data_IF_889092035779
#
_entry.id   IF_889092035779
#
_cell.length_a   1.000
_cell.length_b   1.000
_cell.length_c   1.000
_cell.angle_alpha   90.00
_cell.angle_beta   90.00
_cell.angle_gamma   90.00
#
_symmetry.space_group_name_H-M   'P 1'
#
loop_
_entity.id
_entity.type
_entity.pdbx_description
1 polymer ?
#
# COMPACT_ATOMS: atom_id res chain seq x y z
N UNK A 1 13.47 -0.40 -22.04
CA UNK A 1 14.27 1.00 -21.56
C UNK A 1 15.70 0.06 -20.69
N UNK A 2 16.59 0.54 -21.53
CA UNK A 2 17.91 -0.38 -20.58
C UNK A 2 18.49 0.68 -19.47
N UNK A 3 18.15 -0.29 -18.34
CA UNK A 3 18.87 0.65 -17.06
C UNK A 3 20.44 0.70 -17.18
N UNK A 4 20.87 1.40 -17.75
CA UNK A 4 22.32 2.09 -17.73
C UNK A 4 23.00 2.61 -16.74
N UNK A 5 23.31 2.01 -15.99
CA UNK A 5 24.00 3.12 -14.20
C UNK A 5 24.98 4.30 -14.65
N UNK A 6 24.42 5.32 -14.92
CA UNK A 6 25.03 6.22 -15.57
C UNK A 6 25.47 6.90 -13.79
N UNK A 7 26.86 6.32 -13.89
CA UNK A 7 27.60 6.98 -12.35
C UNK A 7 27.97 9.15 -12.57
N UNK A 8 28.03 9.24 -11.64
CA UNK A 8 28.70 10.49 -11.49
C UNK A 8 29.54 10.82 -11.56
N UNK A 9 30.96 11.49 -12.58
CA UNK A 9 31.74 11.44 -12.24
C UNK A 9 32.95 11.95 -11.45
N UNK A 10 32.54 13.21 -11.37
CA UNK A 10 32.92 14.28 -10.31
C UNK A 10 32.55 13.31 -9.05
N UNK A 11 31.23 12.81 -8.74
CA UNK A 11 31.14 12.11 -7.10
C UNK A 11 32.08 11.07 -6.79
N UNK A 12 32.90 10.40 -8.36
CA UNK A 12 33.76 9.49 -7.76
C UNK A 12 35.05 10.00 -7.77
N UNK A 13 35.57 10.92 -8.16
CA UNK A 13 36.48 11.83 -8.24
C UNK A 13 36.70 12.55 -6.60
N UNK A 14 35.57 13.03 -6.28
CA UNK A 14 35.59 13.54 -5.03
C UNK A 14 35.43 12.73 -3.76
N UNK A 15 34.77 11.28 -4.25
CA UNK A 15 34.87 10.35 -3.18
C UNK A 15 36.70 9.75 -2.96
N UNK A 16 37.56 9.95 -3.80
CA UNK A 16 38.92 9.58 -4.22
C UNK A 16 40.13 10.08 -3.87
N UNK A 17 39.21 11.60 -4.07
CA UNK A 17 40.45 13.13 -3.60
C UNK A 17 40.23 13.11 -1.87
N UNK A 18 40.89 12.69 -1.09
CA UNK A 18 41.41 12.49 0.53
C UNK A 18 41.52 14.07 0.65
N UNK A 19 42.18 15.12 -0.27
CA UNK A 19 42.14 16.33 0.01
C UNK A 19 41.11 17.29 -0.49
N UNK A 20 39.70 16.55 -1.14
CA UNK A 20 38.88 17.61 -1.66
C UNK A 20 38.07 18.32 -0.46
N UNK A 21 37.57 19.54 -0.18
CA UNK A 21 37.17 19.55 0.39
C UNK A 21 35.48 19.19 1.15
N UNK A 22 34.88 18.28 -0.16
CA UNK A 22 33.61 17.62 0.14
C UNK A 22 34.26 16.34 0.60
N UNK A 23 35.25 15.90 0.37
CA UNK A 23 35.61 14.39 0.49
C UNK A 23 35.10 13.51 1.87
N UNK A 24 35.33 14.64 3.05
CA UNK A 24 34.33 14.13 4.38
C UNK A 24 32.87 13.59 4.47
N UNK A 25 32.17 14.69 3.71
CA UNK A 25 30.88 14.30 3.22
C UNK A 25 29.99 13.03 2.33
N UNK A 26 31.72 13.01 1.66
CA UNK A 26 31.39 11.48 0.59
C UNK A 26 31.60 10.17 1.27
N UNK A 27 32.02 10.30 2.65
CA UNK A 27 32.11 8.97 3.19
C UNK A 27 30.97 8.74 4.63
N UNK A 28 31.19 7.96 4.44
CA UNK A 28 29.96 6.88 5.23
C UNK A 28 30.49 7.05 6.62
N UNK A 29 29.68 7.98 7.77
CA UNK A 29 29.81 7.98 9.33
C UNK A 29 30.32 6.82 9.57
N UNK A 30 30.93 6.78 10.30
CA UNK A 30 31.69 5.54 11.02
C UNK A 30 30.51 5.69 12.26
N UNK A 31 29.51 4.70 12.83
CA UNK A 31 28.93 4.54 13.88
C UNK A 31 30.16 4.22 14.83
N UNK A 32 30.86 3.37 14.89
CA UNK A 32 31.84 2.96 16.38
C UNK A 32 33.07 3.23 15.81
N UNK A 33 33.92 4.66 16.93
CA UNK A 33 35.24 4.31 16.62
C UNK A 33 36.12 3.88 17.81
N UNK A 34 36.93 3.56 17.93
CA UNK A 34 38.25 3.45 19.31
C UNK A 34 38.51 4.87 19.60
N UNK A 35 38.46 5.20 20.65
CA UNK A 35 38.69 6.79 21.49
C UNK A 35 40.42 6.60 21.62
N UNK A 36 40.55 7.94 21.92
CA UNK A 36 42.04 7.66 22.51
C UNK A 36 42.64 7.26 23.76
N UNK A 37 41.84 7.20 24.88
CA UNK A 37 41.85 6.24 25.97
C UNK A 37 41.90 4.74 25.48
N UNK A 38 41.37 4.48 24.77
CA UNK A 38 40.77 2.85 24.49
C UNK A 38 39.53 2.52 24.65
N UNK A 39 38.73 3.44 24.71
CA UNK A 39 37.47 3.40 24.92
C UNK A 39 36.37 3.28 23.74
N UNK A 40 35.55 2.43 23.52
CA UNK A 40 34.93 2.30 22.17
C UNK A 40 34.13 3.48 22.45
N UNK A 41 34.06 4.36 21.20
CA UNK A 41 33.03 5.61 21.20
C UNK A 41 31.91 5.04 20.31
N UNK A 42 30.74 5.72 20.56
CA UNK A 42 29.39 5.76 19.42
C UNK A 42 28.24 7.21 19.01
N UNK A 43 28.35 6.82 17.89
CA UNK A 43 27.80 8.11 17.50
C UNK A 43 26.15 7.97 17.35
N UNK A 44 25.33 8.21 18.17
CA UNK A 44 23.81 8.13 18.28
C UNK A 44 23.27 8.96 17.28
N UNK A 45 23.48 9.96 16.95
CA UNK A 45 23.09 10.55 15.54
C UNK A 45 22.97 9.69 14.26
N UNK A 46 24.53 9.23 14.09
CA UNK A 46 24.40 7.75 13.28
C UNK A 46 24.13 6.38 13.25
N UNK A 47 23.64 6.71 14.51
CA UNK A 47 22.84 5.33 14.48
C UNK A 47 21.68 5.53 14.20
N UNK A 48 20.69 6.72 14.62
CA UNK A 48 19.21 7.19 14.55
C UNK A 48 19.39 7.50 13.41
N UNK A 49 20.25 7.79 12.20
CA UNK A 49 20.11 7.70 10.82
C UNK A 49 19.70 6.61 10.22
N UNK A 50 19.24 5.22 11.31
CA UNK A 50 19.42 4.13 10.46
C UNK A 50 19.91 3.43 9.27
N UNK A 51 18.98 2.67 8.84
CA UNK A 51 19.61 1.82 7.53
C UNK A 51 18.41 1.16 6.86
N UNK A 52 18.19 1.62 5.01
CA UNK A 52 17.19 1.28 4.42
C UNK A 52 17.41 -0.51 3.82
N UNK A 53 16.37 -1.47 4.75
CA UNK A 53 16.95 -2.85 4.19
C UNK A 53 16.26 -2.92 3.08
N UNK A 54 16.44 -4.13 2.68
CA UNK A 54 16.72 -4.79 1.14
C UNK A 54 14.76 -4.39 0.71
N UNK A 55 13.86 -4.20 1.88
CA UNK A 55 12.16 -4.47 1.43
C UNK A 55 11.80 -2.81 1.19
N UNK A 56 13.24 -1.70 1.25
CA UNK A 56 13.15 -0.31 1.30
C UNK A 56 12.50 0.85 2.66
N UNK A 57 11.98 -0.07 3.29
CA UNK A 57 12.03 0.35 5.18
C UNK A 57 12.99 0.30 5.61
N UNK A 58 13.26 2.22 5.97
CA UNK A 58 14.43 2.50 7.09
C UNK A 58 13.87 1.66 8.47
N UNK A 59 15.14 1.10 8.94
CA UNK A 59 15.31 0.45 10.36
C UNK A 59 16.31 1.07 10.95
N UNK A 60 16.27 1.19 12.21
CA UNK A 60 17.36 1.60 13.29
C UNK A 60 17.93 0.23 14.12
N UNK A 61 19.36 -0.18 13.49
CA UNK A 61 19.71 -1.18 14.00
C UNK A 61 20.34 -1.15 15.78
N UNK A 62 20.12 -1.18 16.87
CA UNK A 62 20.43 -0.72 17.98
C UNK A 62 21.79 -1.95 18.74
N UNK A 63 21.71 -3.01 17.72
CA UNK A 63 22.76 -3.99 17.80
C UNK A 63 24.27 -3.54 17.52
N UNK A 64 23.92 -2.56 16.49
CA UNK A 64 25.18 -1.74 15.83
C UNK A 64 26.03 -3.40 14.96
N UNK A 65 25.51 -4.85 14.65
CA UNK A 65 26.14 -5.88 13.79
C UNK A 65 25.58 -5.37 12.27
N UNK A 66 25.05 -4.43 12.09
CA UNK A 66 24.84 -3.92 10.35
C UNK A 66 25.10 -2.57 10.16
N UNK A 67 26.37 -2.61 10.02
CA UNK A 67 26.80 -1.30 9.12
C UNK A 67 26.36 -1.20 7.47
N UNK A 68 25.27 -0.28 7.92
CA UNK A 68 24.13 0.30 6.42
C UNK A 68 25.43 0.25 5.19
N UNK A 69 25.57 -0.34 4.56
CA UNK A 69 26.38 -0.22 3.26
C UNK A 69 25.38 0.89 2.66
N UNK A 70 26.55 1.94 2.03
CA UNK A 70 26.39 3.43 2.06
C UNK A 70 25.28 3.29 0.80
N UNK A 71 24.78 4.95 1.11
CA UNK A 71 23.61 5.44 0.00
C UNK A 71 23.62 5.59 -1.63
N UNK A 72 24.21 4.27 -2.25
CA UNK A 72 24.51 4.04 -3.54
C UNK A 72 23.39 3.48 -4.36
N UNK A 73 22.72 2.01 -3.89
CA UNK A 73 21.99 1.48 -4.02
C UNK A 73 20.98 2.05 -4.45
N UNK A 74 20.61 2.64 -6.03
CA UNK A 74 19.24 2.79 -6.23
C UNK A 74 18.49 1.48 -6.48
N UNK A 75 17.51 1.25 -5.43
CA UNK A 75 16.68 1.01 -5.58
C UNK A 75 15.72 0.35 -7.05
N UNK A 76 16.21 -0.81 -6.70
CA UNK A 76 15.24 -2.22 -8.34
C UNK A 76 13.96 -1.60 -7.40
N UNK A 77 12.90 -1.56 -8.31
CA UNK A 77 11.49 -1.31 -7.85
C UNK A 77 11.46 -3.40 -7.73
N UNK A 78 10.73 -3.22 -6.20
CA UNK A 78 10.34 -4.42 -6.35
C UNK A 78 9.72 -5.27 -7.29
N UNK A 79 10.27 -6.61 -7.66
CA UNK A 79 9.02 -7.27 -8.61
C UNK A 79 7.91 -7.45 -8.55
N UNK A 80 7.13 -6.93 -8.87
CA UNK A 80 5.15 -6.99 -8.66
C UNK A 80 5.27 -8.46 -8.48
N UNK A 81 5.06 -8.78 -7.41
CA UNK A 81 4.81 -10.24 -7.34
C UNK A 81 3.47 -10.58 -7.99
N UNK A 82 3.51 -11.51 -9.22
CA UNK A 82 2.35 -11.89 -10.13
C UNK A 82 1.52 -13.09 -8.78
N UNK A 83 0.97 -12.79 -8.47
CA UNK A 83 -0.14 -13.60 -7.72
C UNK A 83 -1.03 -14.89 -8.84
N UNK A 84 -1.18 -16.22 -8.54
CA UNK A 84 -1.81 -16.70 -9.64
C UNK A 84 -3.53 -16.00 -9.82
N UNK A 85 -3.69 -16.28 -10.55
CA UNK A 85 -4.81 -15.50 -11.36
C UNK A 85 -6.30 -16.45 -11.00
N UNK A 86 -6.85 -16.11 -9.82
CA UNK A 86 -8.54 -16.35 -8.86
C UNK A 86 -9.36 -15.91 -9.89
N UNK A 87 -10.14 -16.69 -10.92
CA UNK A 87 -11.62 -16.64 -11.43
C UNK A 87 -12.74 -17.64 -10.67
N UNK A 88 -13.41 -16.40 -10.20
CA UNK A 88 -15.12 -17.47 -10.18
C UNK A 88 -15.95 -17.59 -11.37
N UNK A 89 -15.96 -18.46 -12.36
CA UNK A 89 -16.82 -18.10 -13.13
C UNK A 89 -18.22 -18.21 -12.73
N UNK A 90 -18.83 -19.02 -12.52
CA UNK A 90 -20.02 -19.30 -12.36
C UNK A 90 -20.19 -19.32 -10.32
N UNK A 91 -19.92 -17.68 -9.35
CA UNK A 91 -20.26 -18.37 -8.16
C UNK A 91 -21.40 -18.62 -7.62
N UNK A 92 -21.36 -19.91 -6.49
CA UNK A 92 -22.94 -20.08 -5.72
C UNK A 92 -23.17 -18.96 -4.84
N UNK A 93 -22.53 -17.79 -4.48
CA UNK A 93 -23.55 -17.04 -3.97
C UNK A 93 -22.92 -15.94 -4.37
N UNK A 94 -22.93 -14.68 -3.74
CA UNK A 94 -22.19 -13.35 -3.29
C UNK A 94 -22.22 -12.41 -1.82
N UNK A 95 -21.22 -12.03 -1.44
CA UNK A 95 -20.72 -11.60 -0.46
C UNK A 95 -20.93 -9.90 -1.14
N UNK A 96 -21.72 -8.99 -0.75
CA UNK A 96 -21.97 -7.74 -1.19
C UNK A 96 -21.19 -6.97 -0.16
N UNK A 97 -20.48 -5.79 -0.90
CA UNK A 97 -19.63 -4.97 -0.33
C UNK A 97 -19.94 -3.75 -0.71
N UNK A 98 -20.59 -2.64 0.32
CA UNK A 98 -20.76 -1.23 0.03
C UNK A 98 -19.67 -0.57 0.72
N UNK A 99 -18.40 0.00 -0.58
CA UNK A 99 -17.49 0.25 0.30
C UNK A 99 -17.67 2.25 -0.04
N UNK A 100 -17.36 2.70 1.37
CA UNK A 100 -17.96 4.50 1.05
C UNK A 100 -16.98 5.14 0.09
N UNK A 101 -15.98 4.75 0.07
CA UNK A 101 -14.84 5.51 -1.38
C UNK A 101 -14.97 6.85 -1.04
N UNK A 102 -14.54 7.37 0.10
CA UNK A 102 -14.66 9.07 0.59
C UNK A 102 -13.43 9.33 -0.33
N UNK A 103 -13.74 10.54 -2.02
CA UNK A 103 -12.96 10.86 -2.43
C UNK A 103 -13.35 10.23 -3.97
N UNK A 104 -13.98 9.23 -3.75
CA UNK A 104 -13.61 8.34 -5.06
C UNK A 104 -12.86 6.85 -5.15
N UNK A 105 -11.89 6.72 -4.20
CA UNK A 105 -10.82 6.09 -4.12
C UNK A 105 -11.00 5.21 -3.28
N UNK A 106 -10.60 3.48 -2.54
CA UNK A 106 -10.22 2.93 -1.58
C UNK A 106 -9.93 3.26 -0.24
N UNK A 107 -10.62 3.19 1.02
CA UNK A 107 -9.87 3.71 1.83
C UNK A 107 -9.49 2.27 2.71
N UNK A 108 -8.33 2.81 3.28
CA UNK A 108 -8.13 1.69 4.37
C UNK A 108 -9.18 0.75 5.11
N UNK A 109 -9.87 1.38 5.14
CA UNK A 109 -11.40 0.72 5.62
C UNK A 109 -12.13 -0.37 4.73
N UNK A 110 -12.03 0.52 3.86
CA UNK A 110 -12.58 -0.64 2.50
C UNK A 110 -12.16 -0.99 2.00
N UNK A 111 -10.80 -1.38 1.86
CA UNK A 111 -9.85 -2.43 1.60
C UNK A 111 -9.71 -3.83 2.64
N UNK A 112 -9.65 -3.31 4.01
CA UNK A 112 -10.11 -4.74 4.80
C UNK A 112 -11.29 -5.01 5.16
N UNK A 113 -12.36 -4.45 4.56
CA UNK A 113 -14.01 -5.28 4.47
C UNK A 113 -13.81 -6.24 3.42
N UNK A 114 -12.84 -5.45 2.14
CA UNK A 114 -12.85 -6.49 0.73
C UNK A 114 -12.33 -7.57 1.21
N UNK A 115 -11.03 -7.49 2.18
CA UNK A 115 -10.19 -8.54 2.51
C UNK A 115 -11.28 -9.33 3.46
N UNK A 116 -11.89 -8.68 4.23
CA UNK A 116 -13.00 -9.91 5.24
C UNK A 116 -14.14 -10.50 3.90
N UNK A 117 -15.15 -9.68 3.05
CA UNK A 117 -15.78 -10.48 2.09
C UNK A 117 -15.07 -11.50 1.32
N UNK A 118 -13.66 -11.56 0.69
CA UNK A 118 -12.79 -12.47 0.25
C UNK A 118 -12.79 -13.69 0.99
N UNK A 119 -12.54 -13.81 2.18
CA UNK A 119 -12.18 -14.54 3.24
C UNK A 119 -13.68 -15.31 3.77
N UNK A 120 -14.50 -14.94 2.99
CA UNK A 120 -15.88 -15.38 3.69
C UNK A 120 -16.77 -15.87 2.14
N UNK A 121 -15.52 -15.79 1.03
CA UNK A 121 -16.31 -15.84 -0.04
C UNK A 121 -16.00 -17.45 -0.41
N UNK A 122 -14.66 -17.75 -0.03
CA UNK A 122 -13.87 -18.38 0.08
C UNK A 122 -13.34 -18.92 -1.26
N UNK A 123 -13.59 -20.19 -1.84
CA UNK A 123 -13.36 -20.73 -3.30
C UNK A 123 -14.64 -20.73 -4.29
N UNK A 124 -16.00 -20.40 -3.66
CA UNK A 124 -16.95 -20.93 -4.29
C UNK A 124 -18.40 -19.98 -4.16
N UNK A 125 -17.78 -18.82 -3.22
CA UNK A 125 -18.40 -17.63 -3.50
C UNK A 125 -17.81 -16.35 -4.40
N UNK A 126 -18.39 -14.85 -4.83
CA UNK A 126 -17.92 -14.23 -5.25
C UNK A 126 -17.80 -13.27 -4.51
N UNK A 127 -16.80 -11.93 -4.72
CA UNK A 127 -17.47 -10.46 -4.07
C UNK A 127 -18.17 -10.01 -4.88
N UNK A 128 -18.86 -8.89 -4.34
CA UNK A 128 -19.64 -8.09 -5.48
C UNK A 128 -19.41 -7.06 -4.69
N UNK A 129 -18.58 -5.73 -5.38
CA UNK A 129 -18.19 -4.29 -4.60
C UNK A 129 -19.96 -3.69 -5.30
N UNK A 130 -20.48 -2.96 -4.53
CA UNK A 130 -21.24 -1.99 -5.04
C UNK A 130 -20.96 -0.41 -4.83
N UNK A 131 -20.82 0.07 -5.71
CA UNK A 131 -20.29 1.34 -5.53
C UNK A 131 -21.85 2.68 -6.35
N UNK A 132 -21.73 3.55 -5.67
CA UNK A 132 -22.80 4.30 -6.12
C UNK A 132 -21.97 5.55 -7.00
N UNK A 133 -22.23 5.88 -7.84
CA UNK A 133 -21.81 7.09 -8.70
C UNK A 133 -20.23 7.04 -9.10
N UNK A 134 -19.62 8.11 -9.67
CA UNK A 134 -18.26 8.03 -10.59
C UNK A 134 -17.08 7.71 -9.46
N UNK A 135 -16.25 6.76 -9.66
CA UNK A 135 -15.10 7.03 -8.74
C UNK A 135 -14.09 6.92 -9.90
N UNK A 136 -12.44 6.75 -9.08
CA UNK A 136 -11.06 6.94 -9.79
C UNK A 136 -10.76 6.00 -9.44
N UNK A 137 -11.08 4.85 -8.80
CA UNK A 137 -10.48 3.66 -8.40
C UNK A 137 -9.92 2.46 -9.64
N UNK A 138 -8.97 2.10 -9.60
CA UNK A 138 -8.86 1.47 -10.60
C UNK A 138 -8.25 -0.09 -10.64
N UNK A 139 -8.34 -0.50 -9.02
CA UNK A 139 -7.76 -1.45 -8.44
C UNK A 139 -8.64 -2.25 -7.85
N UNK A 140 -9.47 -2.57 -8.12
CA UNK A 140 -10.68 -3.50 -7.38
C UNK A 140 -10.32 -4.61 -7.30
N UNK A 141 -9.83 -4.93 -8.71
CA UNK A 141 -9.38 -6.27 -8.94
C UNK A 141 -8.42 -6.77 -7.53
N UNK A 142 -7.53 -5.81 -7.81
CA UNK A 142 -6.31 -6.49 -6.76
C UNK A 142 -6.76 -6.55 -5.37
N UNK A 143 -8.00 -5.35 -5.20
CA UNK A 143 -8.33 -5.70 -3.78
C UNK A 143 -9.31 -6.41 -3.38
N UNK A 144 -9.45 -7.50 -3.87
CA UNK A 144 -10.34 -8.59 -3.86
C UNK A 144 -11.34 -8.79 -4.33
N UNK A 145 -11.95 -7.82 -5.39
CA UNK A 145 -13.42 -7.60 -6.16
C UNK A 145 -13.67 -8.80 -7.37
N UNK A 146 -14.42 -9.59 -6.99
CA UNK A 146 -14.90 -10.79 -8.75
C UNK A 146 -15.82 -9.72 -9.53
N UNK A 147 -16.47 -8.92 -8.92
CA UNK A 147 -17.74 -8.38 -9.64
C UNK A 147 -17.81 -7.01 -8.87
N UNK A 148 -17.85 -5.96 -10.16
CA UNK A 148 -18.27 -4.61 -9.56
C UNK A 148 -19.96 -4.40 -10.41
N UNK A 149 -20.77 -3.79 -9.35
CA UNK A 149 -21.72 -2.95 -10.44
C UNK A 149 -21.49 -1.31 -9.46
N UNK A 150 -21.06 -0.62 -10.64
CA UNK A 150 -21.71 0.38 -10.72
C UNK A 150 -23.34 1.07 -11.03
N UNK A 151 -23.80 2.01 -9.98
CA UNK A 151 -25.04 2.60 -9.64
C UNK A 151 -24.52 3.91 -10.17
N UNK A 152 -25.15 4.23 -11.28
CA UNK A 152 -25.38 5.82 -11.71
C UNK A 152 -26.49 6.24 -11.73
N UNK A 153 -26.71 8.12 -11.03
CA UNK A 153 -27.68 8.52 -11.21
C UNK A 153 -27.45 9.78 -10.53
N UNK A 154 -28.30 10.79 -10.86
CA UNK A 154 -28.19 12.36 -10.28
C UNK A 154 -28.91 12.12 -8.84
N UNK A 155 -29.70 10.71 -8.85
CA UNK A 155 -30.51 10.92 -7.38
C UNK A 155 -30.17 10.29 -6.06
N UNK A 156 -28.51 9.49 -6.63
CA UNK A 156 -27.55 9.45 -5.91
C UNK A 156 -26.07 10.40 -5.50
N UNK A 157 -26.40 11.57 -5.79
CA UNK A 157 -25.65 12.88 -6.08
C UNK A 157 -25.83 13.15 -4.32
N UNK A 158 -24.45 13.16 -4.01
CA UNK A 158 -24.76 14.13 -2.30
C UNK A 158 -25.60 13.42 -1.31
N UNK A 159 -26.09 13.68 0.18
CA UNK A 159 -26.73 12.91 1.24
C UNK A 159 -28.00 12.22 0.42
N UNK A 160 -28.12 11.36 0.11
CA UNK A 160 -29.45 10.93 -0.53
C UNK A 160 -29.43 9.22 0.12
N UNK A 161 -29.63 8.96 1.75
CA UNK A 161 -29.60 7.51 2.33
C UNK A 161 -31.01 6.93 2.14
N UNK A 162 -31.84 7.16 1.76
CA UNK A 162 -33.13 7.00 1.38
C UNK A 162 -33.10 5.84 0.11
N UNK A 163 -32.68 7.03 -0.78
CA UNK A 163 -32.49 6.63 -2.41
C UNK A 163 -31.01 5.14 -2.43
N UNK A 164 -30.17 5.30 -2.05
CA UNK A 164 -29.12 4.61 -1.61
C UNK A 164 -29.85 3.00 -1.06
N UNK A 165 -30.78 3.06 0.18
CA UNK A 165 -31.59 2.19 0.29
C UNK A 165 -32.27 1.29 -0.81
N UNK A 166 -32.52 1.91 -1.16
CA UNK A 166 -33.47 1.73 -2.50
C UNK A 166 -32.86 0.95 -3.64
N UNK A 167 -31.79 1.90 -4.13
CA UNK A 167 -30.63 1.10 -4.75
C UNK A 167 -30.07 -0.67 -3.68
N UNK A 168 -29.94 -0.67 -3.07
CA UNK A 168 -29.24 -1.53 -2.32
C UNK A 168 -30.61 -2.89 -2.26
N UNK A 169 -31.70 -2.53 -2.47
CA UNK A 169 -32.57 -3.23 -2.21
C UNK A 169 -33.14 -4.00 -3.81
N UNK A 170 -32.92 -3.11 -4.83
CA UNK A 170 -32.52 -4.14 -6.13
C UNK A 170 -31.29 -4.37 -6.85
N UNK A 171 -30.67 -4.63 -5.76
CA UNK A 171 -28.97 -5.29 -5.50
C UNK A 171 -29.65 -6.35 -4.93
N UNK A 172 -30.14 -6.13 -3.68
CA UNK A 172 -30.44 -7.52 -3.10
C UNK A 172 -31.60 -8.52 -3.82
N UNK A 173 -32.70 -8.38 -4.57
CA UNK A 173 -33.70 -8.91 -5.45
C UNK A 173 -32.97 -9.81 -6.39
N UNK A 174 -32.13 -8.72 -6.77
CA UNK A 174 -31.27 -9.50 -8.21
C UNK A 174 -30.31 -10.27 -7.87
N UNK A 175 -29.89 -10.43 -6.80
CA UNK A 175 -28.00 -11.07 -6.45
C UNK A 175 -28.17 -11.97 -5.33
N UNK A 176 -29.41 -11.67 -4.79
CA UNK A 176 -29.10 -12.17 -3.16
C UNK A 176 -28.25 -12.47 -2.76
N UNK A 177 -27.36 -11.78 -2.39
CA UNK A 177 -26.09 -11.77 -1.19
C UNK A 177 -26.73 -12.67 0.02
N UNK A 178 -25.28 -13.40 0.03
CA UNK A 178 -25.53 -14.46 1.37
C UNK A 178 -25.51 -13.02 2.85
N UNK A 179 -24.49 -12.23 2.44
CA UNK A 179 -23.80 -10.95 3.22
C UNK A 179 -23.79 -9.72 2.76
N UNK A 180 -24.33 -8.40 3.43
CA UNK A 180 -23.75 -7.74 3.73
C UNK A 180 -22.77 -7.32 4.53
N UNK A 181 -21.76 -6.38 3.68
CA UNK A 181 -20.80 -5.49 4.34
C UNK A 181 -20.43 -4.27 4.20
N UNK A 182 -20.68 -3.37 5.19
CA UNK A 182 -20.76 -1.93 5.17
C UNK A 182 -19.84 -1.97 6.02
N UNK A 183 -19.26 -0.50 5.94
CA UNK A 183 -18.29 0.08 6.33
C UNK A 183 -18.69 0.84 7.73
N UNK A 184 -18.18 0.55 8.84
CA UNK A 184 -19.27 1.22 10.25
C UNK A 184 -18.22 2.85 10.39
N UNK A 185 -18.93 3.39 9.53
CA UNK A 185 -18.78 5.01 9.13
C UNK A 185 -19.73 6.40 8.95
N UNK A 186 -19.37 7.11 9.55
CA UNK A 186 -20.41 8.87 9.58
C UNK A 186 -20.68 8.38 7.85
N UNK A 187 -19.95 8.69 7.04
CA UNK A 187 -19.89 8.76 5.96
C UNK A 187 -20.49 8.24 4.88
N UNK A 188 -20.92 7.23 5.13
CA UNK A 188 -21.70 5.99 4.33
C UNK A 188 -22.49 4.97 4.74
N UNK A 189 -21.76 3.51 4.95
CA UNK A 189 -22.02 2.39 6.13
C UNK A 189 -22.88 2.54 6.68
N UNK A 190 -22.39 3.62 8.47
CA UNK A 190 -23.76 3.77 9.52
C UNK A 190 -24.71 4.12 9.28
N UNK A 191 -25.44 4.73 7.87
CA UNK A 191 -26.41 5.26 7.59
C UNK A 191 -27.36 4.10 6.73
N UNK A 192 -26.88 3.25 6.56
CA UNK A 192 -27.57 1.93 5.33
C UNK A 192 -27.59 0.84 6.19
#
# INVERSE_FOLDING_TARGET
MSDIIRRDPRAEWIARNRLHPLHAAMQTQQTRWMGPNGLLRKNPHAIAAGFIGPNGIKRIDRSGAQQGTGVGGRRSAAAEVQLPLHQVPAPAFYIAVVPDMVGGRLSSHDRDLLGLAHSLAGSDGAVLAVVFDEHKENNFSTAGVDRLLVIEGEAFEGYAPEQLVQGLRAVDNQFTPRHWLLPDSRSGGGEL
#
